data_IF_184640929455
#
_entry.id   IF_184640929455
#
_cell.length_a   1.000
_cell.length_b   1.000
_cell.length_c   1.000
_cell.angle_alpha   90.00
_cell.angle_beta   90.00
_cell.angle_gamma   90.00
#
_symmetry.space_group_name_H-M   'P 1'
#
loop_
_entity.id
_entity.type
_entity.pdbx_description
1 polymer ?
#
# COMPACT_ATOMS: atom_id res chain seq x y z
N UNK A 1 -0.46 -16.19 -31.60
CA UNK A 1 0.57 -17.40 -31.02
C UNK A 1 1.94 -16.72 -30.52
N UNK A 2 1.84 -16.84 -29.27
CA UNK A 2 2.93 -16.24 -28.23
C UNK A 2 2.55 -17.49 -27.09
N UNK A 3 2.14 -18.56 -27.02
CA UNK A 3 1.70 -19.27 -26.04
C UNK A 3 2.94 -19.85 -25.56
N UNK A 4 3.75 -18.80 -24.58
CA UNK A 4 4.79 -19.69 -23.61
C UNK A 4 3.78 -20.68 -22.68
N UNK A 5 4.20 -21.38 -23.01
CA UNK A 5 3.91 -22.63 -21.87
C UNK A 5 4.44 -22.36 -20.43
N UNK A 6 3.37 -22.74 -19.58
CA UNK A 6 4.42 -22.97 -18.22
C UNK A 6 5.16 -23.37 -17.87
N UNK A 7 5.77 -24.68 -18.70
CA UNK A 7 7.11 -25.19 -18.67
C UNK A 7 8.13 -24.36 -19.14
N UNK A 8 8.07 -23.78 -20.28
CA UNK A 8 9.07 -22.43 -20.81
C UNK A 8 8.87 -21.24 -19.68
N UNK A 9 7.93 -20.63 -18.82
CA UNK A 9 8.03 -19.80 -18.24
C UNK A 9 8.90 -19.99 -17.17
N UNK A 10 8.79 -21.57 -16.95
CA UNK A 10 9.62 -22.28 -15.48
C UNK A 10 10.86 -22.12 -15.34
N UNK A 11 11.51 -22.29 -16.82
CA UNK A 11 12.59 -22.41 -17.43
C UNK A 11 13.26 -20.93 -17.49
N UNK A 12 12.72 -20.29 -18.32
CA UNK A 12 13.26 -18.84 -18.32
C UNK A 12 13.16 -18.26 -17.12
N UNK A 13 12.35 -18.47 -15.79
CA UNK A 13 12.37 -17.91 -14.42
C UNK A 13 13.59 -18.76 -13.62
N UNK A 14 14.12 -19.65 -14.30
CA UNK A 14 15.49 -20.52 -13.76
C UNK A 14 16.53 -20.17 -14.40
N UNK A 15 16.91 -19.30 -15.53
CA UNK A 15 17.59 -19.13 -15.90
C UNK A 15 17.60 -17.36 -15.36
N UNK A 16 16.67 -17.28 -15.35
CA UNK A 16 16.68 -15.67 -14.44
C UNK A 16 17.03 -15.52 -13.06
N UNK A 17 16.80 -16.46 -12.27
CA UNK A 17 17.21 -17.05 -11.29
C UNK A 17 18.71 -17.65 -10.91
N UNK A 18 19.12 -17.69 -11.77
CA UNK A 18 20.52 -18.86 -11.97
C UNK A 18 21.45 -17.24 -12.12
N UNK A 19 21.18 -16.03 -12.65
CA UNK A 19 21.99 -14.73 -13.15
C UNK A 19 21.75 -13.92 -11.61
N UNK A 20 20.73 -13.54 -11.67
CA UNK A 20 20.35 -12.87 -10.34
C UNK A 20 20.46 -13.33 -9.26
N UNK A 21 20.46 -15.06 -8.92
CA UNK A 21 20.35 -15.89 -7.45
C UNK A 21 18.97 -15.64 -7.25
N UNK A 22 18.64 -16.48 -6.36
CA UNK A 22 17.53 -16.49 -5.52
C UNK A 22 17.04 -15.84 -4.56
N UNK A 23 18.32 -14.59 -3.61
CA UNK A 23 18.12 -13.88 -2.66
C UNK A 23 18.05 -12.28 -3.80
N UNK A 24 18.63 -12.44 -4.58
CA UNK A 24 17.95 -10.39 -5.39
C UNK A 24 16.98 -10.45 -5.67
N UNK A 25 15.90 -11.78 -5.99
CA UNK A 25 15.06 -11.30 -6.93
C UNK A 25 13.87 -11.40 -5.15
N UNK A 26 13.62 -11.61 -4.60
CA UNK A 26 13.15 -11.51 -3.42
C UNK A 26 13.27 -9.94 -2.75
N UNK A 27 14.58 -9.41 -2.50
CA UNK A 27 15.37 -8.50 -2.29
C UNK A 27 14.48 -6.98 -3.30
N UNK A 28 14.74 -7.27 -4.21
CA UNK A 28 14.33 -6.59 -5.63
C UNK A 28 12.57 -5.87 -5.40
N UNK A 29 12.15 -7.28 -5.14
CA UNK A 29 10.46 -7.59 -5.45
C UNK A 29 10.50 -7.24 -4.06
N UNK A 30 10.41 -6.76 -2.72
CA UNK A 30 10.38 -6.17 -1.36
C UNK A 30 10.23 -4.86 -1.55
N UNK A 31 11.63 -4.02 -2.17
CA UNK A 31 12.08 -2.80 -2.75
C UNK A 31 11.31 -1.95 -3.24
N UNK A 32 11.01 -2.87 -4.69
CA UNK A 32 9.49 -2.08 -5.56
C UNK A 32 8.37 -2.39 -4.96
N UNK A 33 7.53 -3.27 -4.13
CA UNK A 33 6.45 -3.41 -3.60
C UNK A 33 6.27 -2.60 -2.27
N UNK A 34 7.39 -2.42 -1.87
CA UNK A 34 7.38 -1.01 -0.41
C UNK A 34 6.74 0.40 -1.02
N UNK A 35 7.86 0.32 -2.62
CA UNK A 35 7.42 1.69 -3.30
C UNK A 35 6.10 2.03 -3.62
N UNK A 36 5.59 0.72 -4.77
CA UNK A 36 4.34 0.90 -5.26
C UNK A 36 3.56 1.15 -4.13
N UNK A 37 3.32 0.49 -3.00
CA UNK A 37 2.46 0.54 -1.71
C UNK A 37 2.44 1.88 -1.43
N UNK A 38 3.37 2.30 -1.16
CA UNK A 38 3.76 3.93 -0.36
C UNK A 38 3.13 4.97 -1.65
N UNK A 39 3.32 4.94 -2.98
CA UNK A 39 2.99 5.66 -3.77
C UNK A 39 1.50 5.47 -3.83
N UNK A 40 1.49 4.02 -3.82
CA UNK A 40 -0.82 4.43 -3.58
C UNK A 40 -1.08 4.72 -2.61
N UNK A 41 -0.65 4.44 -1.34
CA UNK A 41 -1.20 5.44 -0.46
C UNK A 41 -1.03 7.02 -0.63
N UNK A 42 -0.46 7.18 -0.99
CA UNK A 42 0.09 8.64 -1.53
C UNK A 42 -0.81 9.63 -2.84
N UNK A 43 -1.29 8.90 -3.89
CA UNK A 43 -2.20 8.80 -4.26
C UNK A 43 -3.74 8.74 -3.90
N UNK A 44 -4.27 8.07 -3.05
CA UNK A 44 -5.20 7.97 -2.17
C UNK A 44 -5.32 8.86 -1.43
N UNK A 45 -4.33 9.26 -0.34
CA UNK A 45 -4.04 10.35 0.29
C UNK A 45 -4.75 11.40 -0.56
N UNK A 46 -4.49 11.70 -2.02
CA UNK A 46 -4.63 13.60 -2.21
C UNK A 46 -6.16 13.35 -2.66
N UNK A 47 -6.74 12.29 -2.79
CA UNK A 47 -7.94 11.52 -3.42
C UNK A 47 -9.22 11.84 -2.16
N UNK A 48 -8.13 11.36 -1.09
CA UNK A 48 -9.22 11.74 0.39
C UNK A 48 -9.13 12.87 0.93
N UNK A 49 -8.19 13.50 1.12
CA UNK A 49 -8.02 14.79 1.10
C UNK A 49 -9.24 15.57 0.55
N UNK A 50 -9.42 15.53 -0.68
CA UNK A 50 -10.92 16.16 -1.42
C UNK A 50 -12.24 15.96 -0.68
N UNK A 51 -12.04 15.41 0.34
CA UNK A 51 -13.69 14.75 1.20
C UNK A 51 -13.32 15.10 2.38
N UNK A 52 -11.90 15.03 3.55
CA UNK A 52 -11.56 14.97 4.77
C UNK A 52 -11.41 16.34 5.47
N UNK A 53 -11.69 17.45 4.49
CA UNK A 53 -12.49 18.18 4.86
C UNK A 53 -13.78 19.17 5.56
N UNK A 54 -14.46 17.62 6.24
CA UNK A 54 -15.85 17.48 6.80
C UNK A 54 -15.79 16.44 8.30
N UNK A 55 -14.42 16.04 8.94
CA UNK A 55 -14.56 15.87 10.10
C UNK A 55 -13.68 15.82 10.99
N UNK A 56 -13.05 17.55 11.67
CA UNK A 56 -12.84 17.59 12.53
C UNK A 56 -12.90 18.88 13.05
N UNK A 57 -14.34 18.97 13.23
CA UNK A 57 -14.98 19.97 13.89
C UNK A 57 -16.12 19.56 15.24
N UNK A 58 -15.76 18.23 15.39
CA UNK A 58 -16.91 17.61 16.85
C UNK A 58 -16.06 16.98 17.67
N UNK A 59 -15.04 17.20 18.15
CA UNK A 59 -14.05 17.03 19.05
C UNK A 59 -13.31 17.21 20.53
N UNK A 60 -13.94 18.81 20.81
CA UNK A 60 -13.75 20.03 21.76
C UNK A 60 -14.44 21.12 21.98
N UNK A 61 -15.82 20.35 22.04
CA UNK A 61 -16.83 21.12 22.82
C UNK A 61 -18.31 20.78 23.31
N UNK A 62 -17.95 19.33 24.32
CA UNK A 62 -19.17 18.86 24.58
C UNK A 62 -18.93 17.83 26.29
N UNK A 63 -18.32 18.43 27.00
CA UNK A 63 -18.43 18.39 28.74
C UNK A 63 -19.52 19.19 28.65
N UNK A 64 -20.78 17.61 29.32
CA UNK A 64 -21.91 18.59 30.31
C UNK A 64 -21.29 19.07 31.68
N UNK A 65 -22.09 20.04 31.93
CA UNK A 65 -21.62 20.82 32.94
C UNK A 65 -22.55 20.22 34.01
N UNK A 66 -21.64 19.76 35.12
CA UNK A 66 -22.51 19.40 36.37
C UNK A 66 -22.84 20.41 37.11
N UNK A 67 -24.22 20.67 37.19
CA UNK A 67 -25.10 21.28 38.03
C UNK A 67 -26.42 21.12 38.18
N UNK A 68 -27.38 20.23 38.57
CA UNK A 68 -28.41 20.47 39.30
C UNK A 68 -28.42 20.18 40.97
N UNK A 69 -28.15 20.94 41.56
CA UNK A 69 -28.61 21.21 42.91
C UNK A 69 -29.90 21.47 43.30
N UNK A 70 -30.93 20.86 43.98
CA UNK A 70 -31.87 21.89 44.47
C UNK A 70 -33.40 21.37 43.87
#
# INVERSE_FOLDING_TARGET
MLGLGPWELLIVLAVVLLIFGGKRLPELARGLGKSVTNFKAGLNEEQSEETETTTRAQQENGGPPKEKTG
#
